data_IF_090484747496
#
_entry.id   IF_090484747496
#
_cell.length_a   1.000
_cell.length_b   1.000
_cell.length_c   1.000
_cell.angle_alpha   90.00
_cell.angle_beta   90.00
_cell.angle_gamma   90.00
#
_symmetry.space_group_name_H-M   'P 1'
#
loop_
_entity.id
_entity.type
_entity.pdbx_description
1 polymer ?
#
# COMPACT_ATOMS: atom_id res chain seq x y z
N UNK A 1 -10.83 8.11 7.07
CA UNK A 1 -10.77 7.03 8.16
C UNK A 1 -12.09 7.10 9.30
N UNK A 2 -12.88 6.61 9.08
CA UNK A 2 -14.41 6.47 10.00
C UNK A 2 -13.59 5.73 11.26
N UNK A 3 -13.54 6.10 12.53
CA UNK A 3 -13.41 5.28 13.54
C UNK A 3 -14.51 4.98 14.38
N UNK A 4 -14.55 3.60 14.49
CA UNK A 4 -15.66 2.93 15.51
C UNK A 4 -15.32 2.73 17.20
N UNK A 5 -16.12 3.01 17.75
CA UNK A 5 -16.09 2.94 19.41
C UNK A 5 -16.46 2.23 19.60
N UNK A 6 -15.96 1.34 20.88
CA UNK A 6 -16.93 0.04 21.10
C UNK A 6 -17.39 0.84 22.78
N UNK A 7 -18.81 0.05 23.10
CA UNK A 7 -19.41 0.36 24.60
C UNK A 7 -18.62 0.02 25.31
N UNK A 8 -18.41 0.40 26.69
CA UNK A 8 -17.53 0.09 27.90
C UNK A 8 -18.12 -1.03 28.62
N UNK A 9 -18.72 -2.26 28.32
CA UNK A 9 -18.89 -3.24 28.66
C UNK A 9 -17.99 -4.17 29.65
N UNK A 10 -16.29 -4.14 29.03
CA UNK A 10 -15.69 -4.61 29.82
C UNK A 10 -14.21 -3.58 30.10
N UNK A 11 -12.81 -3.42 30.91
CA UNK A 11 -11.67 -3.62 30.72
C UNK A 11 -11.13 -3.16 29.49
N UNK A 12 -11.02 -3.94 28.58
CA UNK A 12 -10.46 -4.12 27.50
C UNK A 12 -11.44 -3.63 26.11
N UNK A 13 -12.51 -3.15 26.79
CA UNK A 13 -13.24 -2.26 25.75
C UNK A 13 -13.49 -0.46 25.90
N UNK A 14 -13.18 -0.68 27.45
CA UNK A 14 -13.33 0.89 27.76
C UNK A 14 -13.31 1.98 27.17
N UNK A 15 -11.91 1.86 26.57
CA UNK A 15 -11.38 2.98 25.59
C UNK A 15 -11.05 2.84 24.46
N UNK A 16 -11.37 1.23 23.77
CA UNK A 16 -10.82 0.99 22.57
C UNK A 16 -11.80 1.42 21.16
N UNK A 17 -10.83 1.90 20.45
CA UNK A 17 -11.22 2.67 19.18
C UNK A 17 -10.61 2.05 18.14
N UNK A 18 -11.25 1.68 16.95
CA UNK A 18 -10.86 0.76 15.46
C UNK A 18 -11.39 1.35 14.78
N UNK A 19 -10.16 1.36 13.42
CA UNK A 19 -11.04 1.23 12.47
C UNK A 19 -12.46 0.62 11.69
N UNK A 20 -13.21 1.80 10.90
CA UNK A 20 -14.59 0.86 10.67
C UNK A 20 -14.59 0.27 9.78
N UNK A 21 -13.05 0.31 8.89
CA UNK A 21 -13.71 -0.41 7.89
C UNK A 21 -13.92 -0.37 6.14
N UNK A 22 -14.81 0.85 6.16
CA UNK A 22 -15.78 1.09 5.24
C UNK A 22 -15.09 1.71 4.32
N UNK A 23 -14.16 1.83 4.00
CA UNK A 23 -13.64 1.56 2.69
C UNK A 23 -13.11 0.69 1.84
N UNK A 24 -13.18 -0.16 2.53
CA UNK A 24 -13.08 -1.37 1.80
C UNK A 24 -13.84 -2.11 1.03
N UNK A 25 -13.73 -1.87 0.13
CA UNK A 25 -14.41 -2.76 -0.83
C UNK A 25 -14.72 -4.47 -1.45
N UNK A 26 -13.39 -4.74 -1.21
CA UNK A 26 -13.39 -6.13 -1.33
C UNK A 26 -12.57 -6.94 -0.22
N UNK A 27 -13.31 -8.17 0.46
CA UNK A 27 -12.51 -8.66 1.52
C UNK A 27 -11.19 -9.85 0.85
N UNK A 28 -11.66 -10.65 0.12
CA UNK A 28 -10.65 -11.37 -0.59
C UNK A 28 -9.74 -11.08 -1.37
N UNK A 29 -8.74 -11.02 -1.07
CA UNK A 29 -6.94 -11.26 -1.93
C UNK A 29 -7.35 -11.45 -3.09
N UNK A 30 -6.14 -10.84 -4.14
CA UNK A 30 -6.42 -11.90 -5.28
C UNK A 30 -4.96 -12.80 -5.45
N UNK A 31 -5.02 -14.11 -5.73
CA UNK A 31 -4.74 -14.92 -5.24
C UNK A 31 -3.01 -14.96 -6.11
N UNK A 32 -3.40 -14.39 -7.10
CA UNK A 32 -1.58 -14.74 -7.90
C UNK A 32 -0.81 -13.41 -7.35
N UNK A 33 -1.21 -12.49 -6.78
CA UNK A 33 -0.61 -11.12 -6.08
C UNK A 33 -0.15 -11.47 -4.66
N UNK A 34 -0.53 -12.97 -4.27
CA UNK A 34 -0.14 -13.36 -2.79
C UNK A 34 1.09 -14.34 -2.80
N UNK A 35 1.56 -13.96 -1.97
CA UNK A 35 3.28 -14.77 -1.25
C UNK A 35 3.72 -15.12 0.06
N UNK A 36 3.61 -16.55 0.48
CA UNK A 36 3.85 -16.85 1.86
C UNK A 36 5.15 -15.77 2.46
N UNK A 37 4.04 -15.49 3.20
CA UNK A 37 4.83 -14.72 4.00
C UNK A 37 5.92 -16.02 5.45
N UNK A 38 7.29 -16.25 5.42
CA UNK A 38 7.59 -16.93 6.22
C UNK A 38 8.53 -16.08 6.99
N UNK A 39 7.68 -16.64 8.69
CA UNK A 39 8.41 -15.71 9.53
C UNK A 39 9.76 -16.55 10.76
N UNK A 40 10.42 -16.14 10.81
CA UNK A 40 11.76 -16.96 11.66
C UNK A 40 10.70 -17.08 13.34
N UNK A 41 11.24 -18.22 13.65
CA UNK A 41 10.41 -18.77 14.82
C UNK A 41 11.66 -19.21 16.05
N UNK A 42 12.64 -18.15 15.00
CA UNK A 42 14.14 -18.30 16.69
C UNK A 42 14.61 -19.60 16.33
N UNK A 43 14.62 -20.31 15.81
CA UNK A 43 14.94 -21.94 16.00
C UNK A 43 15.86 -22.04 14.82
N UNK A 44 17.41 -22.55 15.20
CA UNK A 44 18.00 -23.26 14.04
C UNK A 44 17.78 -24.65 13.37
N UNK A 45 19.02 -25.11 12.32
CA UNK A 45 18.80 -26.04 11.55
C UNK A 45 17.89 -27.46 12.65
N UNK A 46 18.67 -27.54 13.78
CA UNK A 46 18.22 -28.61 14.43
C UNK A 46 16.98 -28.36 15.20
N UNK A 47 15.96 -27.03 15.16
CA UNK A 47 14.43 -27.59 15.71
C UNK A 47 15.09 -26.52 17.33
N UNK A 48 16.17 -26.55 17.65
CA UNK A 48 16.68 -25.51 18.79
C UNK A 48 16.36 -24.10 19.09
N UNK A 49 15.80 -23.53 20.13
CA UNK A 49 15.72 -22.40 20.36
C UNK A 49 16.55 -21.68 20.59
N UNK A 50 17.29 -20.79 19.56
CA UNK A 50 18.81 -19.66 19.79
C UNK A 50 18.37 -18.43 19.95
N UNK A 51 17.24 -18.00 19.62
CA UNK A 51 16.88 -16.92 19.85
C UNK A 51 15.72 -16.62 21.00
N UNK A 52 15.21 -16.34 22.11
CA UNK A 52 14.11 -16.05 22.60
C UNK A 52 13.45 -14.78 22.27
N UNK A 53 12.19 -15.11 22.27
CA UNK A 53 11.29 -14.11 21.83
C UNK A 53 10.93 -13.69 20.68
N UNK A 54 11.12 -14.75 19.97
CA UNK A 54 11.13 -14.69 18.42
C UNK A 54 10.41 -15.60 18.14
N UNK A 55 8.89 -15.17 17.34
CA UNK A 55 7.86 -16.39 16.97
C UNK A 55 6.29 -15.60 17.27
N UNK A 56 5.29 -16.76 17.09
CA UNK A 56 4.03 -16.54 17.50
C UNK A 56 2.98 -15.13 16.38
N UNK A 57 2.23 -14.66 17.29
CA UNK A 57 1.22 -13.70 16.51
C UNK A 57 0.57 -14.81 14.87
N UNK A 58 -0.62 -14.51 14.73
CA UNK A 58 -1.74 -14.13 13.76
C UNK A 58 -0.82 -14.65 12.03
N UNK A 59 -1.10 -15.92 11.66
CA UNK A 59 -0.98 -15.92 10.15
C UNK A 59 -1.10 -15.01 9.28
N UNK A 60 -0.12 -14.05 8.57
CA UNK A 60 -0.42 -13.27 7.28
C UNK A 60 0.13 -13.60 5.81
N UNK A 61 -0.71 -13.22 5.29
CA UNK A 61 -0.09 -13.76 3.85
C UNK A 61 0.19 -11.73 3.27
N UNK A 62 1.45 -12.59 2.51
CA UNK A 62 2.24 -10.92 1.96
C UNK A 62 1.57 -10.59 0.83
N UNK A 63 1.04 -9.28 0.28
CA UNK A 63 0.46 -9.00 -0.61
C UNK A 63 2.07 -8.30 -1.40
N UNK A 64 1.82 -8.97 -2.58
CA UNK A 64 2.83 -8.08 -4.16
C UNK A 64 2.47 -6.51 -4.40
N UNK A 65 3.71 -5.66 -3.51
CA UNK A 65 2.64 -4.30 -3.93
C UNK A 65 3.95 -3.86 -4.84
N UNK A 66 3.21 -2.99 -6.14
CA UNK A 66 4.29 -2.37 -7.05
C UNK A 66 4.95 -0.69 -6.50
N UNK A 67 5.92 -0.76 -6.21
CA UNK A 67 6.73 0.20 -5.52
C UNK A 67 6.97 1.34 -6.52
N UNK A 68 7.84 0.43 -7.24
CA UNK A 68 8.36 0.81 -8.25
C UNK A 68 7.72 1.54 -9.51
N UNK A 69 6.48 1.09 -9.65
CA UNK A 69 5.29 2.01 -10.66
C UNK A 69 5.89 2.03 -12.08
N UNK A 70 6.95 1.02 -12.24
CA UNK A 70 7.46 0.91 -13.91
C UNK A 70 6.95 0.72 -15.42
N UNK A 71 5.62 0.79 -15.03
CA UNK A 71 4.36 0.72 -16.02
C UNK A 71 3.81 1.62 -16.62
N UNK A 72 4.85 2.57 -17.53
CA UNK A 72 4.53 3.50 -18.02
C UNK A 72 3.61 3.73 -18.89
N UNK A 73 2.70 4.45 -19.82
CA UNK A 73 1.93 5.12 -20.09
C UNK A 73 0.74 3.65 -20.56
N UNK A 74 0.37 3.04 -19.80
CA UNK A 74 -0.42 2.20 -19.89
C UNK A 74 -1.28 2.51 -18.67
N UNK A 75 -3.04 2.43 -19.25
CA UNK A 75 -4.06 2.89 -17.78
C UNK A 75 -4.31 1.97 -17.31
N UNK A 76 -4.37 1.73 -16.20
CA UNK A 76 -4.87 1.26 -15.16
C UNK A 76 -6.24 1.87 -14.19
N UNK A 77 -7.24 0.67 -14.35
CA UNK A 77 -8.18 1.31 -13.33
C UNK A 77 -8.54 0.71 -12.49
N UNK A 78 -8.93 1.12 -10.88
CA UNK A 78 -8.60 0.52 -10.04
C UNK A 78 -10.20 -0.07 -10.19
N UNK A 79 -10.27 -1.21 -9.73
CA UNK A 79 -10.83 -2.72 -9.66
C UNK A 79 -11.61 -2.31 -8.07
N UNK A 80 -10.54 -2.41 -7.07
CA UNK A 80 -11.05 -2.46 -5.76
C UNK A 80 -10.17 -1.79 -4.59
N UNK A 81 -10.28 -1.61 -3.57
CA UNK A 81 -9.80 -1.32 -2.36
C UNK A 81 -9.73 -2.31 -0.73
N UNK A 82 -8.55 -3.01 -0.57
CA UNK A 82 -8.25 -4.00 0.11
C UNK A 82 -7.65 -3.91 1.21
N UNK A 83 -7.77 -5.34 1.79
CA UNK A 83 -6.73 -4.75 3.78
C UNK A 83 -5.58 -5.56 3.32
N UNK A 84 -4.87 -5.03 3.74
CA UNK A 84 -3.50 -5.84 3.99
C UNK A 84 -3.02 -5.53 5.52
N UNK A 85 -3.04 -7.01 5.76
CA UNK A 85 -2.76 -7.06 7.33
C UNK A 85 -0.79 -6.94 7.75
N UNK A 86 -0.46 -6.51 6.97
CA UNK A 86 0.97 -6.44 6.88
C UNK A 86 1.62 -4.49 7.07
N UNK A 87 0.67 -3.98 6.81
CA UNK A 87 0.47 -2.32 7.00
C UNK A 87 -0.58 -1.88 7.21
N UNK A 88 -0.60 -0.62 7.55
CA UNK A 88 -1.42 0.37 7.99
C UNK A 88 -2.33 0.70 6.94
N UNK A 89 -1.53 1.37 5.81
CA UNK A 89 -2.21 1.59 4.70
C UNK A 89 -3.42 0.67 4.15
N UNK A 90 -3.94 1.28 3.44
CA UNK A 90 -5.04 0.30 2.79
C UNK A 90 -4.13 0.38 1.00
N UNK A 91 -4.84 -1.30 0.43
CA UNK A 91 -3.80 -1.32 -0.45
C UNK A 91 -5.36 -1.11 -1.63
N UNK A 92 -4.91 -0.81 -3.36
CA UNK A 92 -5.61 -0.82 -4.12
C UNK A 92 -5.71 -1.72 -5.73
N UNK A 93 -6.19 -2.55 -6.28
CA UNK A 93 -6.04 -3.20 -6.91
C UNK A 93 -6.25 -2.66 -8.37
N UNK A 94 -5.24 -2.32 -8.90
CA UNK A 94 -5.67 -2.58 -10.22
C UNK A 94 -5.21 -3.24 -11.24
N UNK A 95 -6.40 -2.86 -12.46
CA UNK A 95 -6.31 -3.36 -13.85
C UNK A 95 -6.11 -2.96 -14.69
N UNK A 96 -4.82 -2.86 -15.62
CA UNK A 96 -4.15 -2.07 -16.57
C UNK A 96 -4.77 -3.17 -18.12
N UNK A 97 -4.88 -2.34 -18.77
CA UNK A 97 -5.71 -2.57 -20.12
C UNK A 97 -4.91 -3.76 -20.89
N UNK A 98 -3.80 -3.81 -20.72
CA UNK A 98 -2.85 -4.93 -21.36
C UNK A 98 -3.32 -6.55 -20.15
N UNK A 99 -4.42 -6.48 -19.42
CA UNK A 99 -4.91 -7.48 -18.53
C UNK A 99 -3.98 -8.07 -17.42
N UNK A 100 -2.73 -6.93 -17.20
CA UNK A 100 -1.88 -7.53 -15.92
C UNK A 100 -2.63 -6.81 -14.76
N UNK A 101 -2.77 -7.45 -13.61
CA UNK A 101 -3.14 -6.91 -12.16
C UNK A 101 -1.77 -6.38 -11.20
N UNK A 102 -2.24 -5.73 -10.78
CA UNK A 102 -1.11 -5.12 -9.81
C UNK A 102 -1.57 -4.22 -8.13
N UNK A 103 -1.05 -4.67 -7.35
CA UNK A 103 -1.37 -3.80 -6.09
C UNK A 103 -0.55 -2.55 -6.05
N UNK A 104 -1.27 -1.38 -5.71
CA UNK A 104 -0.40 -0.17 -5.10
C UNK A 104 -1.15 0.32 -3.67
N UNK A 105 -0.06 1.10 -3.26
CA UNK A 105 -0.65 1.83 -1.77
C UNK A 105 -1.75 2.21 -2.39
N UNK A 106 -2.92 2.61 -1.12
CA UNK A 106 -3.70 3.58 -1.63
C UNK A 106 -3.95 4.82 -0.97
N UNK A 107 -3.59 5.92 -2.00
CA UNK A 107 -3.83 7.10 -1.59
C UNK A 107 -5.30 7.58 -0.84
N UNK A 108 -5.57 8.49 0.00
CA UNK A 108 -6.70 9.35 0.37
C UNK A 108 -7.14 9.84 -1.31
N UNK A 109 -8.16 9.65 -0.97
CA UNK A 109 -9.34 10.22 -2.28
C UNK A 109 -9.33 9.92 -3.24
N UNK A 110 -8.46 8.30 -3.50
CA UNK A 110 -8.46 7.56 -4.41
C UNK A 110 -9.85 6.59 -4.35
N UNK A 111 -10.97 6.63 -5.49
CA UNK A 111 -12.08 5.62 -5.83
C UNK A 111 -12.42 4.41 -6.61
N UNK A 112 -13.05 3.66 -6.40
CA UNK A 112 -13.47 2.74 -7.57
C UNK A 112 -13.29 3.07 -8.49
N UNK A 113 -13.30 3.16 -9.53
CA UNK A 113 -13.53 3.24 -10.81
C UNK A 113 -12.38 4.30 -11.42
N UNK A 114 -11.85 5.16 -10.71
CA UNK A 114 -10.76 5.74 -10.97
C UNK A 114 -9.33 5.33 -12.06
N UNK A 115 -8.63 6.20 -12.91
CA UNK A 115 -8.06 6.15 -14.21
C UNK A 115 -6.71 6.03 -12.93
N UNK A 116 -5.60 5.64 -13.39
CA UNK A 116 -4.44 5.51 -12.81
C UNK A 116 -3.20 5.69 -14.19
N UNK A 117 -2.69 6.35 -14.50
CA UNK A 117 -1.58 6.06 -14.96
C UNK A 117 -0.13 6.60 -14.26
N UNK A 118 0.91 5.95 -14.97
CA UNK A 118 2.05 5.95 -14.35
C UNK A 118 3.30 6.45 -15.41
N UNK A 119 4.11 7.66 -15.16
CA UNK A 119 5.04 8.17 -15.87
C UNK A 119 5.40 9.92 -15.87
N UNK A 120 6.35 10.14 -16.70
CA UNK A 120 6.52 11.70 -16.66
C UNK A 120 5.80 12.64 -16.92
N UNK A 121 4.91 11.84 -18.38
CA UNK A 121 4.07 12.95 -18.67
C UNK A 121 2.66 12.51 -18.55
N UNK A 122 2.09 11.95 -17.30
CA UNK A 122 1.22 11.65 -16.89
C UNK A 122 0.38 12.92 -16.52
N UNK A 123 -1.04 13.44 -16.96
CA UNK A 123 -1.28 14.93 -16.08
C UNK A 123 -1.68 14.99 -15.04
N UNK A 124 -1.16 16.39 -14.52
CA UNK A 124 -1.18 16.38 -13.29
C UNK A 124 -2.36 16.84 -12.96
N UNK A 125 -3.81 16.48 -13.03
CA UNK A 125 -5.19 17.25 -12.20
C UNK A 125 -5.55 17.69 -11.28
N UNK A 126 -4.97 18.75 -10.60
CA UNK A 126 -5.40 18.95 -9.35
C UNK A 126 -6.81 18.97 -8.49
N UNK A 127 -7.49 18.56 -9.44
CA UNK A 127 -9.25 18.19 -9.44
C UNK A 127 -9.89 17.00 -9.25
N UNK A 128 -9.25 16.16 -9.98
CA UNK A 128 -9.48 15.19 -10.31
C UNK A 128 -8.82 13.65 -9.86
N UNK A 129 -9.58 12.70 -8.81
CA UNK A 129 -8.56 11.85 -8.65
C UNK A 129 -7.92 10.93 -9.69
N UNK A 130 -8.28 11.13 -10.75
CA UNK A 130 -7.38 10.71 -11.75
C UNK A 130 -5.91 11.10 -11.97
N UNK A 131 -5.80 12.42 -11.25
CA UNK A 131 -4.15 12.89 -11.41
C UNK A 131 -3.46 11.86 -10.63
N UNK A 132 -3.77 11.25 -9.81
CA UNK A 132 -2.26 10.45 -8.94
C UNK A 132 -1.42 9.87 -9.73
N UNK A 133 -0.31 10.54 -10.38
CA UNK A 133 0.86 10.18 -10.81
C UNK A 133 1.50 10.32 -9.48
N UNK A 134 1.68 8.81 -8.95
CA UNK A 134 2.53 8.81 -8.02
C UNK A 134 4.10 8.73 -8.95
N UNK A 135 4.84 9.76 -8.32
CA UNK A 135 6.17 10.39 -8.62
C UNK A 135 6.58 9.69 -7.73
N UNK A 136 7.38 8.05 -8.14
CA UNK A 136 8.13 7.74 -7.88
C UNK A 136 9.73 8.17 -7.92
N UNK A 137 9.77 9.25 -8.69
CA UNK A 137 11.21 10.24 -8.54
C UNK A 137 10.76 11.06 -8.09
N UNK A 138 11.38 11.03 -6.89
CA UNK A 138 12.13 12.67 -6.12
C UNK A 138 12.53 13.50 -6.98
N UNK A 139 11.93 14.28 -7.45
CA UNK A 139 13.18 15.75 -8.41
C UNK A 139 14.01 14.96 -7.73
N UNK A 140 15.36 14.93 -8.62
CA UNK A 140 16.84 15.30 -8.57
C UNK A 140 16.76 16.87 -8.94
N UNK A 141 16.77 17.63 -7.63
CA UNK A 141 16.88 18.98 -7.36
C UNK A 141 18.23 19.10 -8.36
N UNK A 142 18.36 19.61 -9.11
CA UNK A 142 19.59 19.71 -10.27
C UNK A 142 19.74 20.97 -9.42
N UNK A 143 21.08 20.15 -8.69
CA UNK A 143 22.19 21.22 -8.26
C UNK A 143 22.16 22.67 -8.37
N UNK A 144 21.75 23.56 -7.71
CA UNK A 144 21.70 25.17 -8.30
C UNK A 144 23.76 25.22 -7.85
N UNK A 145 24.12 25.12 -9.06
CA UNK A 145 25.46 25.77 -9.30
C UNK A 145 25.48 27.30 -8.81
N UNK A 146 25.77 27.57 -8.05
CA UNK A 146 25.96 28.91 -7.51
C UNK A 146 26.77 29.08 -8.57
N UNK A 147 26.80 30.46 -9.20
CA UNK A 147 27.87 30.91 -10.42
C UNK A 147 28.56 32.50 -9.55
N UNK A 148 29.93 31.54 -9.58
CA UNK A 148 30.36 32.79 -8.88
C UNK A 148 30.67 33.54 -10.33
N UNK A 149 30.22 35.06 -10.27
CA UNK A 149 30.39 35.72 -10.61
C UNK A 149 31.64 36.29 -9.85
N UNK A 150 32.48 36.18 -10.72
CA UNK A 150 33.73 36.71 -10.12
C UNK A 150 33.61 38.79 -10.87
N UNK A 151 34.03 39.46 -9.97
CA UNK A 151 33.84 41.01 -10.32
C UNK A 151 35.83 41.36 -9.38
#
# INVERSE_FOLDING_TARGET
MSIRFYKSYTPGTRNRALSDFSEITKSKPEKKLIKKNHRNKGRNNRGVITIRHRGGGHKRRYRIIDFKRNKYGIEGIVAAIEYDPNRNARIALIHYKDGEKRYILHPKNLAVGDTILAGAGSPLNLGAPSGLVCRTTLPVFPSLRLANSKV
#
